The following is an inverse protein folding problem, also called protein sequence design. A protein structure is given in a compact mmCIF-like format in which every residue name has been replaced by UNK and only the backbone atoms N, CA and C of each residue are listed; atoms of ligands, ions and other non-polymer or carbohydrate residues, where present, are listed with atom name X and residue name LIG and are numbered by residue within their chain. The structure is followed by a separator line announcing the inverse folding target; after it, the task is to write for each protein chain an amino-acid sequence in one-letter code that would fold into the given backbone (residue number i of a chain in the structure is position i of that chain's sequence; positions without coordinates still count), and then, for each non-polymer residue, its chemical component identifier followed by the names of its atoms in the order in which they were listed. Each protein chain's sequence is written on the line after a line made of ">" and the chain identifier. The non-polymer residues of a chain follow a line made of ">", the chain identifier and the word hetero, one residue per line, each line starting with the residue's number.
data_IF_585041238794
#
_entry.id   IF_585041238794
#
_cell.length_a   1.000
_cell.length_b   1.000
_cell.length_c   1.000
_cell.angle_alpha   90.00
_cell.angle_beta   90.00
_cell.angle_gamma   90.00
#
_symmetry.space_group_name_H-M   'P 1'
#
loop_
_entity.id
_entity.type
_entity.pdbx_description
1 polymer ?
#
# COMPACT_ATOMS: atom_id res chain seq x y z
N UNK A 1 -4.97 -16.73 -6.73
CA UNK A 1 -5.10 -15.81 -7.41
C UNK A 1 -6.45 -15.66 -8.14
N UNK A 2 -6.26 -14.14 -8.51
CA UNK A 2 -7.67 -14.40 -9.67
C UNK A 2 -6.63 -13.37 -10.99
N UNK A 3 -7.17 -13.83 -12.02
CA UNK A 3 -7.06 -12.60 -13.34
C UNK A 3 -7.71 -11.75 -12.98
N UNK A 4 -6.67 -10.44 -13.43
CA UNK A 4 -7.02 -8.75 -13.89
C UNK A 4 -7.26 -8.64 -14.77
N UNK A 5 -7.62 -8.23 -16.03
CA UNK A 5 -7.31 -7.71 -17.32
C UNK A 5 -6.64 -6.93 -17.85
N UNK A 6 -5.61 -6.92 -18.42
CA UNK A 6 -4.60 -5.73 -19.19
C UNK A 6 -6.11 -4.82 -19.62
N UNK A 7 -5.45 -3.27 -19.38
CA UNK A 7 -6.13 -2.23 -19.90
C UNK A 7 -5.31 -1.06 -19.27
N UNK A 8 -6.71 0.06 -19.71
CA UNK A 8 -5.52 1.35 -19.89
C UNK A 8 -6.68 2.11 -18.49
N UNK A 9 -5.78 2.50 -17.20
CA UNK A 9 -6.48 3.57 -16.15
C UNK A 9 -5.94 4.57 -15.89
N UNK A 10 -6.79 5.37 -15.02
CA UNK A 10 -6.20 6.52 -14.26
C UNK A 10 -5.58 6.39 -13.09
N UNK A 11 -4.28 6.71 -12.88
CA UNK A 11 -3.50 6.02 -11.73
C UNK A 11 -3.59 7.30 -11.32
N UNK A 12 -3.58 7.51 -9.47
CA UNK A 12 -2.86 8.98 -8.89
C UNK A 12 -4.46 9.73 -8.80
N UNK A 13 -4.31 11.31 -8.38
CA UNK A 13 -5.39 11.89 -8.39
C UNK A 13 -5.25 13.37 -8.38
N UNK A 14 -6.18 14.02 -9.36
CA UNK A 14 -6.36 15.22 -10.15
C UNK A 14 -5.91 16.38 -9.33
N UNK A 15 -5.77 17.98 -9.40
CA UNK A 15 -5.31 18.57 -8.79
C UNK A 15 -6.78 18.92 -8.30
N UNK A 16 -7.86 19.14 -8.63
CA UNK A 16 -8.77 19.75 -8.06
C UNK A 16 -9.82 18.18 -6.74
N UNK A 17 -9.26 16.83 -7.32
CA UNK A 17 -9.24 16.28 -6.21
C UNK A 17 -8.74 16.27 -5.02
N UNK A 18 -7.92 16.53 -5.37
CA UNK A 18 -6.18 16.58 -3.84
C UNK A 18 -6.53 17.57 -3.21
N UNK A 19 -7.06 18.82 -3.75
CA UNK A 19 -7.28 19.91 -3.40
C UNK A 19 -8.62 19.64 -2.41
N UNK A 20 -9.28 18.83 -2.39
CA UNK A 20 -10.52 18.41 -1.77
C UNK A 20 -10.43 17.11 -0.45
N UNK A 21 -9.31 16.49 -0.79
CA UNK A 21 -8.58 15.33 0.09
C UNK A 21 -7.78 16.35 0.84
N UNK A 22 -7.25 16.98 0.51
CA UNK A 22 -6.45 18.19 1.65
C UNK A 22 -7.51 18.91 2.97
N UNK A 23 -8.19 19.84 2.34
CA UNK A 23 -9.37 20.03 3.01
C UNK A 23 -9.97 18.78 4.52
N UNK A 24 -10.47 17.62 3.96
CA UNK A 24 -11.38 16.78 4.60
C UNK A 24 -10.59 16.34 5.63
N UNK A 25 -8.88 16.23 5.01
CA UNK A 25 -8.19 15.65 6.00
C UNK A 25 -7.41 16.34 7.09
N UNK A 26 -7.85 17.65 7.42
CA UNK A 26 -7.76 18.52 8.16
C UNK A 26 -8.85 18.81 9.01
N UNK A 27 -10.09 18.44 8.54
CA UNK A 27 -11.50 18.22 9.39
C UNK A 27 -11.54 17.16 10.08
N UNK A 28 -11.57 16.09 9.43
CA UNK A 28 -12.22 14.99 9.70
C UNK A 28 -11.25 14.22 10.24
N UNK A 29 -9.86 14.27 10.17
CA UNK A 29 -8.81 13.27 10.69
C UNK A 29 -8.27 13.79 11.88
N UNK A 30 -7.96 15.10 12.17
CA UNK A 30 -7.54 15.97 13.02
C UNK A 30 -5.74 15.63 13.53
N UNK A 31 -5.19 15.09 12.00
CA UNK A 31 -3.91 14.96 11.44
C UNK A 31 -3.45 16.65 11.37
N UNK A 32 -2.19 16.52 12.01
CA UNK A 32 -1.49 17.71 11.65
C UNK A 32 -1.67 18.32 10.17
N UNK A 33 -1.37 19.44 9.35
CA UNK A 33 -1.33 19.95 8.17
C UNK A 33 -0.81 19.38 7.61
N UNK A 34 0.80 19.14 7.75
CA UNK A 34 2.25 19.33 6.96
C UNK A 34 1.53 17.26 6.67
N UNK A 35 1.46 16.49 7.47
CA UNK A 35 1.21 15.39 6.90
C UNK A 35 -0.42 15.06 5.88
N UNK A 36 -1.32 15.75 5.91
CA UNK A 36 -2.51 15.78 5.27
C UNK A 36 -1.73 16.01 3.43
N UNK A 37 -0.40 17.02 3.73
CA UNK A 37 -0.52 17.44 2.45
C UNK A 37 0.72 16.69 1.64
N UNK A 38 1.62 15.83 2.25
CA UNK A 38 2.69 14.96 2.04
C UNK A 38 1.87 13.67 0.91
N UNK A 39 1.19 13.15 1.40
CA UNK A 39 0.32 12.22 1.35
C UNK A 39 -0.47 12.39 -0.34
N UNK A 40 -0.92 13.59 -0.16
CA UNK A 40 -1.80 14.12 -1.61
C UNK A 40 -0.56 14.36 -2.74
N UNK A 41 0.07 15.01 -1.82
CA UNK A 41 1.45 15.08 -2.77
C UNK A 41 1.81 14.43 -3.50
N UNK A 42 2.15 13.07 -2.98
CA UNK A 42 2.56 11.61 -3.01
C UNK A 42 1.82 10.86 -4.52
N UNK A 43 0.60 11.15 -4.14
CA UNK A 43 -0.49 10.59 -5.26
C UNK A 43 -0.83 11.62 -5.88
N UNK A 44 -0.20 12.49 -6.64
CA UNK A 44 -0.36 13.15 -7.46
C UNK A 44 0.93 12.98 -8.57
N UNK A 45 0.65 13.06 -10.16
CA UNK A 45 -0.58 13.75 -10.73
C UNK A 45 -0.93 12.32 -11.51
N UNK A 46 -2.63 12.90 -11.62
CA UNK A 46 -3.09 11.50 -12.30
C UNK A 46 -2.90 11.72 -13.24
N UNK A 47 -2.22 10.31 -14.02
CA UNK A 47 -1.93 9.88 -15.10
C UNK A 47 -2.37 8.97 -15.33
N UNK A 48 -2.16 8.72 -17.17
CA UNK A 48 -2.94 7.14 -17.42
C UNK A 48 -1.77 6.04 -17.73
N UNK A 49 -2.14 4.99 -17.05
CA UNK A 49 -1.54 3.80 -17.37
C UNK A 49 -2.02 2.51 -17.90
N UNK A 50 -1.47 2.21 -18.09
CA UNK A 50 -1.75 0.81 -19.60
C UNK A 50 -0.82 -0.47 -18.84
N UNK A 51 -1.58 -1.45 -18.53
CA UNK A 51 -1.14 -2.79 -17.88
C UNK A 51 -1.19 -3.61 -18.61
N UNK A 52 -0.60 -4.74 -18.85
CA UNK A 52 -0.60 -6.43 -19.32
C UNK A 52 -1.74 -7.22 -18.21
N UNK A 53 -2.39 -8.12 -18.53
CA UNK A 53 -2.98 -9.14 -17.89
C UNK A 53 -2.26 -9.79 -17.29
N UNK A 54 -2.52 -9.62 -15.72
CA UNK A 54 -1.79 -10.48 -14.60
C UNK A 54 -2.79 -11.20 -13.64
N UNK A 55 -1.88 -11.95 -12.48
CA UNK A 55 -2.55 -12.19 -11.69
C UNK A 55 -2.05 -11.84 -10.17
N UNK A 56 -3.77 -12.02 -9.67
CA UNK A 56 -3.48 -11.28 -8.33
C UNK A 56 -3.90 -11.60 -6.97
N UNK A 57 -3.22 -12.55 -6.09
CA UNK A 57 -3.86 -12.89 -4.98
C UNK A 57 -5.34 -12.18 -4.19
N UNK A 58 -6.06 -12.78 -4.06
CA UNK A 58 -7.44 -11.86 -3.40
C UNK A 58 -7.13 -11.48 -2.17
N UNK A 59 -6.54 -12.56 -1.28
CA UNK A 59 -6.49 -11.93 -0.42
C UNK A 59 -5.08 -11.97 0.11
N UNK A 60 -4.63 -11.20 1.35
CA UNK A 60 -2.93 -10.70 1.77
C UNK A 60 -2.49 -11.92 2.22
N UNK A 61 -1.16 -12.15 2.12
CA UNK A 61 -0.41 -13.59 2.93
C UNK A 61 -0.34 -13.89 4.74
N UNK A 62 -1.65 -14.69 4.60
CA UNK A 62 -1.64 -14.85 5.71
C UNK A 62 -0.52 -15.48 6.82
N UNK A 63 -0.42 -15.28 8.29
CA UNK A 63 0.61 -15.47 8.82
C UNK A 63 0.72 -16.91 8.59
N UNK A 64 -0.16 -18.03 8.20
CA UNK A 64 -0.22 -19.33 8.36
C UNK A 64 0.55 -19.91 6.95
N UNK A 65 0.08 -19.09 6.10
CA UNK A 65 1.06 -19.29 4.73
C UNK A 65 2.61 -18.94 4.67
N UNK A 66 2.95 -17.98 5.15
CA UNK A 66 3.83 -16.72 5.79
C UNK A 66 4.66 -18.32 6.26
N UNK A 67 4.36 -18.52 7.23
CA UNK A 67 4.82 -19.76 8.40
C UNK A 67 5.29 -20.96 7.68
N UNK A 68 4.15 -21.59 7.15
CA UNK A 68 5.00 -22.57 6.30
C UNK A 68 5.79 -22.23 5.14
N UNK A 69 6.14 -21.33 4.64
CA UNK A 69 7.33 -20.80 3.93
C UNK A 69 8.53 -20.31 4.74
N UNK A 70 8.49 -19.95 5.92
CA UNK A 70 9.70 -19.84 6.44
C UNK A 70 10.39 -21.82 6.78
N UNK A 71 9.55 -22.35 6.90
CA UNK A 71 9.76 -23.79 8.12
C UNK A 71 10.28 -24.51 6.86
N UNK A 72 9.63 -24.22 5.27
CA UNK A 72 10.15 -25.04 4.62
C UNK A 72 11.56 -24.54 3.45
N UNK A 73 11.84 -23.26 4.37
CA UNK A 73 12.82 -22.18 3.34
C UNK A 73 14.05 -22.45 4.41
N UNK A 74 13.11 -22.15 5.77
CA UNK A 74 14.57 -21.63 6.65
C UNK A 74 15.02 -20.30 6.57
N UNK A 75 13.78 -19.15 6.03
CA UNK A 75 14.05 -18.07 5.59
C UNK A 75 14.01 -16.70 7.00
N UNK A 76 15.42 -16.10 7.27
CA UNK A 76 15.20 -14.77 8.30
C UNK A 76 14.68 -13.75 7.50
N UNK A 77 14.01 -13.37 8.02
CA UNK A 77 12.79 -11.81 7.94
C UNK A 77 14.29 -10.72 7.87
N UNK A 78 14.07 -9.79 7.09
CA UNK A 78 15.04 -8.25 7.32
C UNK A 78 14.53 -7.69 9.09
N UNK A 79 13.66 -7.95 9.51
CA UNK A 79 13.47 -7.72 10.54
C UNK A 79 14.40 -8.21 11.89
N UNK A 80 14.27 -9.57 11.68
CA UNK A 80 15.00 -10.66 12.79
C UNK A 80 16.77 -10.33 12.22
N UNK A 81 16.91 -10.07 11.08
CA UNK A 81 18.54 -9.72 11.02
C UNK A 81 18.83 -8.68 11.31
N UNK A 82 17.88 -6.95 11.22
CA UNK A 82 18.29 -5.92 12.05
C UNK A 82 17.97 -6.15 13.16
N UNK A 83 17.50 -6.87 14.20
CA UNK A 83 16.83 -6.83 15.46
C UNK A 83 16.53 -5.84 15.95
N UNK A 84 15.05 -5.64 14.81
CA UNK A 84 14.00 -4.57 15.04
C UNK A 84 12.56 -5.27 14.61
N UNK A 85 11.15 -4.58 15.02
CA UNK A 85 9.93 -5.28 15.06
C UNK A 85 9.23 -5.22 16.19
N UNK A 86 8.08 -4.96 15.34
CA UNK A 86 7.05 -4.44 16.99
C UNK A 86 6.62 -5.69 17.12
N UNK A 87 7.49 -6.28 18.35
CA UNK A 87 6.77 -7.21 18.97
C UNK A 87 5.41 -7.30 19.82
N UNK A 88 4.18 -7.48 19.34
CA UNK A 88 3.07 -7.20 20.43
C UNK A 88 2.79 -8.66 21.55
N UNK A 89 4.17 -8.56 22.16
CA UNK A 89 4.57 -9.17 23.42
C UNK A 89 4.21 -10.67 23.58
N UNK A 90 5.00 -11.24 24.63
CA UNK A 90 4.55 -13.12 25.03
C UNK A 90 3.33 -13.16 25.10
#
# INVERSE_FOLDING_TARGET
>A
MVSVPGGTFWMGISDDEADRVNEDCKTEVKKQAASCTGWVLSAQPRHQVTLDPFSLDPYEVTNRQFDQFVQATGYLTTAEIGGHGLRLEQ
#
